data_IF_290137151049
#
_entry.id   IF_290137151049
#
_cell.length_a   1.000
_cell.length_b   1.000
_cell.length_c   1.000
_cell.angle_alpha   90.00
_cell.angle_beta   90.00
_cell.angle_gamma   90.00
#
_symmetry.space_group_name_H-M   'P 1'
#
loop_
_entity.id
_entity.type
_entity.pdbx_description
1 polymer ?
#
# COMPACT_ATOMS: atom_id res chain seq x y z
N UNK A 1 -15.44 15.26 25.36
CA UNK A 1 -15.65 13.92 25.58
C UNK A 1 -15.96 12.91 24.38
N UNK A 2 -16.62 13.63 23.86
CA UNK A 2 -17.00 13.02 22.26
C UNK A 2 -15.18 13.22 21.18
N UNK A 3 -14.72 14.29 20.94
CA UNK A 3 -13.45 14.14 20.00
C UNK A 3 -12.37 13.37 20.56
N UNK A 4 -12.27 13.33 22.33
CA UNK A 4 -11.34 12.11 22.79
C UNK A 4 -11.15 10.72 22.26
N UNK A 5 -12.89 10.47 22.32
CA UNK A 5 -13.31 9.26 21.64
C UNK A 5 -12.83 8.62 20.37
N UNK A 6 -13.39 9.97 19.93
CA UNK A 6 -13.29 9.89 18.02
C UNK A 6 -11.52 9.59 17.91
N UNK A 7 -10.69 10.44 18.35
CA UNK A 7 -9.09 10.37 17.99
C UNK A 7 -8.72 9.26 18.57
N UNK A 8 -9.59 8.67 19.47
CA UNK A 8 -9.03 7.19 20.61
C UNK A 8 -9.24 6.08 19.04
N UNK A 9 -10.41 6.21 18.63
CA UNK A 9 -10.45 5.09 17.89
C UNK A 9 -9.92 4.97 16.59
N UNK A 10 -9.55 6.38 15.78
CA UNK A 10 -8.81 6.48 14.51
C UNK A 10 -7.52 5.73 14.90
N UNK A 11 -7.12 6.31 16.31
CA UNK A 11 -5.59 5.50 16.53
C UNK A 11 -5.72 4.31 16.87
N UNK A 12 -6.80 3.43 17.35
CA UNK A 12 -6.93 2.07 17.52
C UNK A 12 -7.09 1.67 16.46
N UNK A 13 -7.94 1.99 15.21
CA UNK A 13 -7.98 1.69 13.97
C UNK A 13 -5.90 1.51 12.96
N UNK A 14 -5.99 2.57 13.31
CA UNK A 14 -4.21 2.83 12.63
C UNK A 14 -3.35 1.91 13.47
N UNK A 15 -3.54 1.37 14.50
CA UNK A 15 -2.81 0.65 15.33
C UNK A 15 -3.06 -0.85 14.74
N UNK A 16 -4.20 -1.18 14.39
CA UNK A 16 -4.86 -2.70 14.04
C UNK A 16 -4.84 -3.23 12.40
N UNK A 17 -4.38 -1.35 12.06
CA UNK A 17 -3.62 -1.98 10.56
C UNK A 17 -2.56 -2.12 10.28
N UNK A 18 -1.13 -1.36 11.43
CA UNK A 18 -0.24 -1.69 11.42
C UNK A 18 -0.03 -3.07 12.00
N UNK A 19 -0.10 -3.73 12.71
CA UNK A 19 -0.06 -4.78 13.20
C UNK A 19 -0.79 -6.12 12.54
N UNK A 20 -2.29 -6.00 11.66
CA UNK A 20 -2.47 -6.84 10.79
C UNK A 20 -2.13 -7.08 9.52
N UNK A 21 -1.47 -5.89 9.05
CA UNK A 21 -0.50 -5.74 7.53
C UNK A 21 0.88 -6.37 7.66
N UNK A 22 1.48 -6.22 9.00
CA UNK A 22 2.64 -6.76 9.26
C UNK A 22 2.82 -8.54 8.20
N UNK A 23 1.86 -9.03 8.40
CA UNK A 23 2.42 -10.09 7.43
C UNK A 23 2.47 -9.92 5.75
N UNK A 24 1.75 -8.47 5.59
CA UNK A 24 2.01 -8.61 4.41
C UNK A 24 3.23 -8.74 3.13
N UNK A 25 4.51 -8.15 3.66
CA UNK A 25 6.04 -8.36 3.34
C UNK A 25 6.74 -9.26 4.02
N UNK A 26 6.09 -9.87 4.81
CA UNK A 26 6.77 -10.88 5.98
C UNK A 26 7.79 -11.68 4.89
N UNK A 27 7.57 -12.45 4.10
CA UNK A 27 7.94 -13.33 3.22
C UNK A 27 9.57 -12.25 2.62
N UNK A 28 9.10 -11.37 2.19
CA UNK A 28 9.89 -10.45 1.33
C UNK A 28 10.83 -10.21 1.90
N UNK A 29 10.95 -9.73 3.14
CA UNK A 29 11.78 -9.50 3.73
C UNK A 29 12.74 -10.60 4.04
N UNK A 30 11.75 -12.12 4.22
CA UNK A 30 12.99 -13.08 4.65
C UNK A 30 13.55 -13.53 3.30
N UNK A 31 13.16 -13.40 2.14
CA UNK A 31 13.84 -13.69 1.02
C UNK A 31 15.11 -13.92 0.96
N UNK A 32 16.10 -13.18 1.54
CA UNK A 32 17.89 -13.28 1.51
C UNK A 32 18.12 -14.95 1.78
N UNK A 33 17.09 -14.91 3.24
CA UNK A 33 17.34 -16.02 3.72
C UNK A 33 16.76 -17.57 3.27
N UNK A 34 15.51 -17.29 2.98
CA UNK A 34 14.58 -18.05 2.04
C UNK A 34 15.48 -18.70 1.13
N UNK A 35 16.26 -17.65 0.44
CA UNK A 35 17.23 -18.04 -1.09
C UNK A 35 18.66 -18.87 -0.72
N UNK A 36 19.08 -18.95 0.29
CA UNK A 36 19.89 -19.70 1.16
C UNK A 36 19.57 -20.64 1.34
N UNK A 37 18.21 -20.98 1.94
CA UNK A 37 17.58 -22.30 2.62
C UNK A 37 16.81 -23.11 1.29
N UNK A 38 16.44 -22.64 0.54
CA UNK A 38 15.41 -23.34 -0.70
C UNK A 38 16.04 -23.19 -1.75
N UNK A 39 17.00 -22.29 -2.51
CA UNK A 39 17.61 -22.42 -3.51
C UNK A 39 16.82 -21.45 -4.47
N UNK A 40 16.25 -20.59 -4.05
CA UNK A 40 15.27 -19.68 -4.30
C UNK A 40 15.89 -18.80 -5.70
N UNK A 41 15.50 -19.02 -6.86
CA UNK A 41 15.60 -18.13 -8.17
C UNK A 41 14.61 -16.65 -7.89
N UNK A 42 15.37 -15.76 -8.36
CA UNK A 42 14.59 -13.92 -8.27
C UNK A 42 13.43 -14.61 -8.86
N UNK A 43 12.78 -15.28 -9.82
CA UNK A 43 11.52 -15.57 -10.09
C UNK A 43 10.91 -15.97 -9.20
N UNK A 44 10.98 -17.29 -8.42
CA UNK A 44 10.51 -17.60 -7.17
C UNK A 44 10.26 -16.92 -5.61
N UNK A 45 11.48 -15.65 -5.87
CA UNK A 45 11.49 -14.76 -4.99
C UNK A 45 10.19 -14.05 -5.15
N UNK A 46 9.91 -13.03 -6.52
CA UNK A 46 9.14 -12.57 -6.91
C UNK A 46 7.57 -13.36 -6.71
N UNK A 47 7.23 -14.44 -6.88
CA UNK A 47 6.26 -15.27 -6.58
C UNK A 47 5.80 -15.17 -5.03
N UNK A 48 6.73 -15.23 -4.13
CA UNK A 48 6.21 -14.83 -2.66
C UNK A 48 6.10 -13.60 -2.27
N UNK A 49 5.69 -12.51 -2.90
CA UNK A 49 4.84 -11.90 -2.81
C UNK A 49 3.52 -11.44 -4.19
N UNK A 50 3.93 -11.82 -5.44
CA UNK A 50 3.17 -11.49 -6.30
C UNK A 50 1.81 -12.28 -5.97
N UNK A 51 2.10 -13.54 -5.05
CA UNK A 51 0.62 -14.99 -5.00
C UNK A 51 -0.30 -13.81 -3.92
N UNK A 52 0.46 -12.58 -2.97
CA UNK A 52 -0.38 -12.03 -1.81
C UNK A 52 -1.37 -11.00 -2.61
N UNK A 53 -0.43 -10.31 -3.91
CA UNK A 53 -1.39 -9.28 -4.37
C UNK A 53 -2.41 -10.00 -5.38
N UNK A 54 -2.22 -11.16 -5.72
CA UNK A 54 -3.43 -12.15 -6.49
C UNK A 54 -4.66 -12.60 -5.63
N UNK A 55 -3.87 -12.90 -4.73
CA UNK A 55 -4.46 -13.70 -3.51
C UNK A 55 -5.73 -11.98 -2.88
N UNK A 56 -5.06 -10.63 -2.64
CA UNK A 56 -5.89 -9.96 -2.42
C UNK A 56 -6.95 -9.53 -3.56
N UNK A 57 -6.77 -9.40 -4.72
CA UNK A 57 -7.24 -9.00 -5.56
C UNK A 57 -8.53 -9.68 -6.07
N UNK A 58 -8.60 -11.21 -5.51
CA UNK A 58 -9.68 -11.82 -5.41
C UNK A 58 -10.63 -12.16 -4.15
N UNK A 59 -9.88 -11.82 -3.04
CA UNK A 59 -10.30 -11.37 -2.02
C UNK A 59 -11.11 -9.93 -1.84
N UNK A 60 -10.67 -9.30 -2.67
CA UNK A 60 -11.02 -7.83 -2.67
C UNK A 60 -12.40 -7.63 -3.20
N UNK A 61 -12.28 -8.34 -4.67
CA UNK A 61 -13.54 -8.53 -5.19
C UNK A 61 -14.09 -9.48 -4.94
N UNK A 62 -14.00 -10.89 -4.43
CA UNK A 62 -15.25 -11.56 -3.65
C UNK A 62 -15.32 -10.56 -2.75
N UNK A 63 -15.38 -9.99 -1.68
CA UNK A 63 -15.87 -9.23 -0.79
C UNK A 63 -16.64 -7.98 -1.02
N UNK A 64 -16.26 -7.58 -1.91
CA UNK A 64 -17.25 -6.60 -3.14
C UNK A 64 -18.59 -6.81 -3.57
N UNK A 65 -18.07 -8.48 -4.27
CA UNK A 65 -19.38 -8.81 -5.07
C UNK A 65 -20.82 -9.27 -4.15
N UNK A 66 -20.14 -10.09 -2.77
CA UNK A 66 -20.92 -10.46 -1.47
C UNK A 66 -21.27 -9.10 -0.77
N UNK A 67 -21.01 -7.92 -1.14
CA UNK A 67 -20.93 -7.12 -0.18
C UNK A 67 -20.99 -7.49 1.54
N UNK A 68 -19.29 -8.18 1.64
CA UNK A 68 -19.08 -8.31 2.83
C UNK A 68 -19.25 -7.40 3.96
N UNK A 69 -18.30 -6.19 3.70
CA UNK A 69 -18.11 -5.85 4.64
C UNK A 69 -19.62 -4.46 4.74
N UNK A 70 -20.55 -4.69 4.03
CA UNK A 70 -22.07 -4.17 4.60
C UNK A 70 -23.31 -5.50 5.45
N UNK A 71 -22.53 -6.32 5.04
CA UNK A 71 -23.41 -7.40 5.80
C UNK A 71 -23.02 -7.92 6.96
N UNK A 72 -21.46 -8.11 7.13
CA UNK A 72 -20.95 -8.24 8.10
C UNK A 72 -20.53 -6.61 9.11
N UNK A 73 -20.46 -7.30 10.36
CA UNK A 73 -19.89 -6.45 11.44
C UNK A 73 -18.85 -5.81 11.10
N UNK A 74 -17.89 -4.55 10.46
CA UNK A 74 -17.09 -4.43 9.84
C UNK A 74 -15.46 -4.44 10.98
N UNK A 75 -15.77 -4.62 12.50
CA UNK A 75 -14.68 -4.74 13.19
C UNK A 75 -14.68 -6.56 13.20
N UNK A 76 -15.44 -7.07 12.77
CA UNK A 76 -15.58 -8.28 12.97
C UNK A 76 -15.16 -8.98 11.77
N UNK A 77 -15.42 -8.54 10.45
CA UNK A 77 -14.93 -8.62 9.20
C UNK A 77 -13.30 -8.58 9.34
N UNK A 78 -12.85 -7.36 10.21
CA UNK A 78 -11.26 -6.91 10.15
C UNK A 78 -11.00 -7.58 11.04
N UNK A 79 -11.64 -8.60 12.16
CA UNK A 79 -11.03 -9.11 13.26
C UNK A 79 -10.60 -10.88 12.90
N UNK A 80 -12.07 -11.36 11.93
CA UNK A 80 -11.26 -12.65 11.06
C UNK A 80 -10.80 -12.57 10.31
N UNK A 81 -10.31 -11.75 9.66
CA UNK A 81 -9.65 -11.12 8.09
C UNK A 81 -8.11 -11.40 8.87
N UNK A 82 -7.84 -10.42 10.08
CA UNK A 82 -6.27 -10.50 10.65
C UNK A 82 -6.70 -11.72 11.07
N UNK A 83 -6.86 -12.45 11.66
CA UNK A 83 -6.79 -13.64 12.44
C UNK A 83 -6.17 -15.17 11.03
N UNK A 84 -7.22 -15.02 10.02
CA UNK A 84 -7.12 -15.83 8.53
C UNK A 84 -5.51 -15.58 8.35
N UNK A 85 -4.80 -14.51 8.23
CA UNK A 85 -3.93 -13.92 7.49
C UNK A 85 -2.51 -14.69 8.49
N UNK A 86 -2.54 -14.46 9.88
CA UNK A 86 -1.86 -14.47 10.75
C UNK A 86 -1.87 -16.23 10.82
N UNK A 87 -3.13 -17.25 11.09
CA UNK A 87 -2.92 -18.35 10.78
C UNK A 87 -2.03 -18.84 9.26
N UNK A 88 -2.18 -18.17 8.15
CA UNK A 88 -1.71 -18.53 7.43
C UNK A 88 -0.01 -18.41 7.06
N UNK A 89 0.08 -17.10 7.43
CA UNK A 89 1.83 -17.00 8.14
C UNK A 89 2.29 -17.88 8.87
N UNK A 90 1.52 -18.35 10.00
CA UNK A 90 2.33 -18.78 10.88
C UNK A 90 2.26 -20.67 10.34
N UNK A 91 1.45 -20.95 9.49
CA UNK A 91 1.56 -22.26 9.13
C UNK A 91 2.65 -22.22 8.03
N UNK A 92 3.19 -20.94 7.53
CA UNK A 92 4.03 -20.72 6.86
C UNK A 92 4.88 -20.92 7.22
N UNK A 93 5.37 -20.39 8.63
CA UNK A 93 7.10 -20.47 9.45
C UNK A 93 6.84 -21.79 9.62
N UNK A 94 5.78 -22.79 10.27
CA UNK A 94 5.79 -24.21 10.87
C UNK A 94 6.06 -24.93 9.71
N UNK A 95 5.29 -25.24 8.28
CA UNK A 95 5.22 -25.96 7.43
C UNK A 95 5.99 -26.36 6.25
N UNK A 96 6.39 -24.81 5.79
CA UNK A 96 7.18 -24.81 4.31
C UNK A 96 8.45 -25.04 4.34
N UNK A 97 8.49 -25.74 3.42
CA UNK A 97 10.03 -26.69 2.96
C UNK A 97 10.03 -25.84 1.73
N UNK A 98 9.37 -25.21 0.62
CA UNK A 98 9.47 -24.64 -0.49
C UNK A 98 8.38 -23.71 -0.70
N UNK A 99 8.82 -23.41 -2.58
CA UNK A 99 7.67 -22.48 -3.11
C UNK A 99 6.09 -23.77 -3.09
N UNK A 100 6.44 -24.39 -3.17
CA UNK A 100 5.22 -25.38 -3.45
C UNK A 100 3.99 -25.26 -2.27
N UNK A 101 4.49 -25.11 -1.08
CA UNK A 101 3.98 -24.80 -0.11
C UNK A 101 3.23 -23.46 0.56
N UNK A 102 4.71 -22.53 0.24
CA UNK A 102 4.71 -21.36 0.55
C UNK A 102 3.28 -20.25 -0.57
N UNK A 103 3.51 -20.23 -1.79
CA UNK A 103 2.83 -19.90 -2.78
C UNK A 103 1.25 -20.43 -2.20
N UNK A 104 0.84 -21.34 -1.87
CA UNK A 104 -0.87 -21.52 -1.70
C UNK A 104 -1.30 -20.58 -0.18
N UNK A 105 -0.01 -20.82 0.64
CA UNK A 105 -0.71 -20.11 2.13
C UNK A 105 0.00 -18.35 1.92
N UNK A 106 0.51 -18.12 0.73
CA UNK A 106 0.93 -16.40 0.51
C UNK A 106 -0.59 -16.32 -0.01
N UNK A 107 -1.16 -16.76 -0.65
CA UNK A 107 -2.35 -16.62 -2.08
C UNK A 107 -3.32 -16.11 -0.55
N UNK A 108 -3.56 -17.20 0.32
CA UNK A 108 -4.71 -17.33 0.92
C UNK A 108 -4.33 -16.20 2.22
N UNK A 109 -3.05 -15.84 3.05
CA UNK A 109 -2.85 -14.32 3.40
C UNK A 109 -3.35 -13.39 2.55
N UNK A 110 -3.09 -12.95 1.32
CA UNK A 110 -3.74 -12.10 0.30
C UNK A 110 -5.19 -12.14 0.54
N UNK A 111 -5.69 -13.41 0.23
CA UNK A 111 -7.29 -13.60 0.41
C UNK A 111 -7.87 -12.84 1.57
N UNK A 112 -7.40 -12.96 2.46
CA UNK A 112 -7.76 -12.84 4.40
C UNK A 112 -7.18 -11.09 4.01
N UNK A 113 -5.81 -10.27 3.77
CA UNK A 113 -5.64 -9.52 3.89
C UNK A 113 -7.02 -8.26 3.41
N UNK A 114 -7.60 -8.52 2.07
CA UNK A 114 -8.73 -7.87 1.88
C UNK A 114 -10.12 -7.70 2.66
N UNK A 115 -9.67 -8.30 3.97
CA UNK A 115 -10.40 -8.09 4.70
C UNK A 115 -10.04 -7.24 6.10
N UNK A 116 -8.55 -6.70 5.64
CA UNK A 116 -8.13 -6.24 7.25
C UNK A 116 -7.62 -4.51 6.34
N UNK A 117 -7.28 -4.47 4.89
CA UNK A 117 -7.34 -2.84 4.45
C UNK A 117 -8.35 -2.17 4.14
N UNK A 118 -9.16 -3.08 3.08
CA UNK A 118 -10.95 -1.88 2.36
C UNK A 118 -11.45 -2.05 3.72
N UNK A 119 -11.23 -2.88 4.49
CA UNK A 119 -12.07 -2.44 6.20
C UNK A 119 -11.86 -1.91 7.07
N UNK A 120 -10.17 -1.66 7.11
CA UNK A 120 -9.72 -0.48 8.37
C UNK A 120 -9.99 0.92 7.61
N UNK A 121 -10.48 1.23 5.99
CA UNK A 121 -10.62 1.87 5.19
C UNK A 121 -12.12 2.66 5.68
N UNK A 122 -12.85 1.51 5.90
CA UNK A 122 -14.24 1.59 5.83
C UNK A 122 -14.74 2.11 7.58
N UNK A 123 -14.01 1.64 7.91
CA UNK A 123 -14.05 1.96 9.45
C UNK A 123 -13.16 3.46 10.22
N UNK A 124 -12.15 3.42 9.68
CA UNK A 124 -11.73 5.14 9.69
C UNK A 124 -12.81 6.26 9.02
N UNK A 125 -13.19 5.92 7.89
CA UNK A 125 -14.27 6.60 7.27
C UNK A 125 -15.29 7.06 8.10
N UNK A 126 -15.63 5.57 8.82
CA UNK A 126 -17.13 5.69 9.81
C UNK A 126 -16.95 6.96 10.84
N UNK A 127 -15.04 7.18 11.57
CA UNK A 127 -14.80 8.16 12.31
C UNK A 127 -14.42 9.42 11.69
N UNK A 128 -14.60 9.60 10.28
CA UNK A 128 -14.21 11.09 10.09
C UNK A 128 -14.88 11.71 9.21
N UNK A 129 -15.29 13.19 9.56
CA UNK A 129 -15.89 13.77 9.02
C UNK A 129 -15.67 14.12 7.20
N UNK A 130 -16.17 15.05 6.49
CA UNK A 130 -15.68 15.31 5.30
C UNK A 130 -14.29 16.25 4.96
N UNK A 131 -14.56 17.04 5.87
CA UNK A 131 -13.09 18.09 6.15
C UNK A 131 -11.95 17.00 6.59
N UNK A 132 -11.38 16.32 7.41
CA UNK A 132 -10.57 15.89 7.72
C UNK A 132 -10.63 14.38 7.01
N UNK A 133 -11.27 13.92 5.79
CA UNK A 133 -11.45 12.81 5.43
C UNK A 133 -9.59 12.21 4.59
N UNK A 134 -8.91 13.30 4.05
CA UNK A 134 -7.67 13.33 3.77
C UNK A 134 -6.18 12.98 4.61
N UNK A 135 -6.74 13.98 5.60
CA UNK A 135 -5.62 13.70 6.72
C UNK A 135 -5.64 12.14 7.56
N UNK A 136 -7.49 11.69 7.41
CA UNK A 136 -7.28 10.20 8.51
C UNK A 136 -7.19 8.96 7.17
N UNK A 137 -7.46 9.18 6.33
CA UNK A 137 -6.66 8.33 4.79
C UNK A 137 -5.43 8.28 5.28
N UNK A 138 -4.71 9.53 5.19
CA UNK A 138 -3.21 9.48 4.73
C UNK A 138 -2.55 9.00 6.50
N UNK A 139 -3.02 8.64 7.26
CA UNK A 139 -2.88 8.03 8.84
C UNK A 139 -2.43 6.89 8.22
N UNK A 140 -4.17 6.40 7.97
CA UNK A 140 -4.65 5.01 7.68
C UNK A 140 -3.20 4.12 6.66
N UNK A 141 -3.10 5.06 5.08
CA UNK A 141 -2.55 4.72 4.40
C UNK A 141 -0.99 4.69 4.97
N UNK A 142 -0.21 5.50 5.83
CA UNK A 142 0.92 5.67 6.48
C UNK A 142 0.93 4.61 7.93
N UNK A 143 -0.51 4.28 7.84
CA UNK A 143 -0.50 2.73 9.57
C UNK A 143 0.02 1.24 8.05
N UNK A 144 -0.38 1.19 6.77
CA UNK A 144 -0.16 0.36 5.88
C UNK A 144 1.11 0.12 5.64
N UNK A 145 1.63 1.72 5.02
CA UNK A 145 3.52 1.38 4.90
C UNK A 145 4.09 1.01 6.17
N UNK A 146 3.98 1.58 7.46
CA UNK A 146 4.81 0.52 8.64
C UNK A 146 4.34 -0.59 8.65
N UNK A 147 3.00 -0.87 8.61
CA UNK A 147 2.99 -2.09 9.02
C UNK A 147 3.45 -3.40 7.88
N UNK A 148 3.40 -3.20 7.12
CA UNK A 148 4.15 -3.89 5.63
C UNK A 148 5.61 -3.83 5.62
N UNK A 149 6.30 -2.92 6.31
CA UNK A 149 7.32 -2.51 6.36
C UNK A 149 8.46 -3.15 8.12
N UNK A 150 7.56 -3.45 8.48
CA UNK A 150 7.80 -3.84 10.13
C UNK A 150 8.95 -5.22 10.12
N UNK A 151 8.12 -6.24 9.40
CA UNK A 151 9.60 -7.57 8.85
C UNK A 151 10.71 -6.65 8.53
N UNK A 152 11.06 -6.23 7.96
CA UNK A 152 12.25 -5.25 7.83
C UNK A 152 12.72 -4.76 8.95
N UNK A 153 11.95 -4.16 9.61
CA UNK A 153 12.61 -4.23 11.12
C UNK A 153 13.05 -5.19 12.28
N UNK A 154 12.44 -6.22 12.10
CA UNK A 154 12.80 -7.72 12.68
C UNK A 154 14.36 -7.94 12.16
N UNK A 155 14.31 -8.12 10.81
CA UNK A 155 15.60 -8.39 10.27
C UNK A 155 16.92 -7.44 10.41
N UNK A 156 16.56 -6.44 10.69
CA UNK A 156 17.30 -5.23 10.80
C UNK A 156 17.65 -5.18 12.20
N UNK A 157 17.15 -5.97 13.19
CA UNK A 157 17.79 -6.24 14.62
C UNK A 157 18.34 -6.73 15.02
N UNK A 158 18.80 -7.71 13.88
CA UNK A 158 20.29 -9.36 13.79
C UNK A 158 19.56 -10.27 12.91
N UNK A 159 20.62 -11.02 12.38
CA UNK A 159 20.59 -12.04 12.21
C UNK A 159 19.63 -13.46 12.65
N UNK A 160 17.99 -13.00 11.92
CA UNK A 160 17.13 -13.86 12.94
C UNK A 160 17.04 -14.96 11.83
N UNK A 161 16.16 -15.77 12.13
CA UNK A 161 15.75 -17.16 11.34
C UNK A 161 14.50 -16.46 10.62
N UNK A 162 14.27 -16.96 9.33
CA UNK A 162 13.17 -16.37 8.78
C UNK A 162 12.06 -16.83 9.15
N UNK A 163 11.68 -18.07 9.80
CA UNK A 163 10.64 -18.45 10.56
C UNK A 163 10.55 -17.68 11.77
N UNK A 164 11.38 -16.97 12.55
CA UNK A 164 11.29 -16.11 13.34
C UNK A 164 10.01 -14.72 13.10
N UNK A 165 10.86 -14.22 12.23
CA UNK A 165 10.01 -13.13 11.09
C UNK A 165 8.76 -13.27 10.82
N UNK A 166 8.31 -14.45 10.34
CA UNK A 166 7.51 -15.23 9.96
C UNK A 166 6.47 -15.08 11.21
N UNK A 167 6.79 -16.17 12.32
CA UNK A 167 6.05 -16.34 13.39
C UNK A 167 5.61 -15.06 14.67
N UNK A 168 6.60 -13.58 14.87
CA UNK A 168 6.31 -12.44 14.69
C UNK A 168 5.50 -11.87 14.22
N UNK A 169 5.79 -11.41 12.51
CA UNK A 169 4.23 -10.89 12.23
C UNK A 169 2.96 -11.40 12.30
N UNK A 170 3.00 -13.05 12.31
CA UNK A 170 1.46 -13.91 12.46
C UNK A 170 1.20 -13.39 13.92
N UNK A 171 1.90 -13.47 14.95
CA UNK A 171 1.72 -12.40 16.32
C UNK A 171 1.10 -11.55 16.57
N UNK A 172 1.60 -10.61 15.60
CA UNK A 172 1.36 -9.16 15.36
C UNK A 172 -0.28 -8.82 14.95
N UNK A 173 -0.33 -9.27 14.02
CA UNK A 173 -1.56 -9.60 13.10
C UNK A 173 -2.67 -10.70 14.27
N UNK A 174 -2.31 -11.51 14.89
CA UNK A 174 -3.26 -12.21 15.98
C UNK A 174 -3.59 -11.24 17.13
N UNK A 175 -2.96 -10.53 17.82
CA UNK A 175 -3.05 -9.26 18.71
C UNK A 175 -3.89 -8.07 17.55
N UNK A 176 -3.73 -8.18 16.89
CA UNK A 176 -4.52 -6.66 16.06
C UNK A 176 -5.63 -7.24 15.63
N UNK A 177 -6.50 -8.90 15.49
CA UNK A 177 -7.65 -9.30 15.48
C UNK A 177 -8.02 -9.29 16.67
N UNK A 178 -7.55 -9.51 18.03
CA UNK A 178 -8.07 -9.57 19.33
C UNK A 178 -8.31 -8.19 19.65
N UNK A 179 -7.78 -7.04 19.02
CA UNK A 179 -7.93 -5.74 19.56
C UNK A 179 -8.76 -5.53 18.31
N UNK A 180 -9.14 -5.45 17.38
CA UNK A 180 -9.91 -5.47 16.07
C UNK A 180 -11.38 -5.86 17.03
N UNK A 181 -11.67 -7.71 17.34
CA UNK A 181 -12.90 -7.94 17.89
C UNK A 181 -13.08 -7.12 18.95
N UNK A 182 -12.62 -6.84 20.04
CA UNK A 182 -12.29 -5.85 21.34
C UNK A 182 -12.80 -4.58 21.68
N UNK A 183 -11.88 -4.06 20.82
CA UNK A 183 -12.09 -2.70 21.37
C UNK A 183 -12.73 -1.93 20.19
N UNK A 184 -12.45 -2.53 18.81
CA UNK A 184 -12.85 -1.20 17.38
C UNK A 184 -14.50 -1.34 17.73
N UNK A 185 -14.97 -0.14 17.27
CA UNK A 185 -16.39 -0.25 17.90
C UNK A 185 -17.10 0.69 15.98
N UNK A 186 -17.91 0.83 15.30
CA UNK A 186 -18.24 1.67 14.69
C UNK A 186 -18.43 2.41 14.53
N UNK A 187 -17.99 3.91 13.72
CA UNK A 187 -18.06 5.57 14.28
C UNK A 187 -19.59 5.84 13.76
N UNK A 188 -20.04 6.76 14.04
CA UNK A 188 -21.32 7.88 13.22
C UNK A 188 -22.14 7.73 12.25
N UNK A 189 -20.52 8.03 11.65
CA UNK A 189 -20.78 7.93 10.05
C UNK A 189 -20.94 6.85 8.98
N UNK A 190 -21.17 5.45 9.66
CA UNK A 190 -21.20 4.45 9.16
C UNK A 190 -22.45 4.29 8.31
N UNK A 191 -22.13 4.22 7.04
CA UNK A 191 -23.64 4.54 6.18
C UNK A 191 -23.58 2.42 5.69
N UNK A 192 -24.65 2.23 5.86
CA UNK A 192 -25.25 0.90 6.35
C UNK A 192 -26.04 0.58 4.85
N UNK A 193 -25.41 1.21 4.01
CA UNK A 193 -26.26 0.73 2.52
C UNK A 193 -25.31 0.37 1.79
N UNK A 194 -25.64 -1.20 0.93
CA UNK A 194 -25.30 -2.57 0.61
C UNK A 194 -25.27 -1.85 -0.93
N UNK A 195 -24.23 -0.90 -1.54
CA UNK A 195 -24.12 -0.78 -3.34
C UNK A 195 -23.96 -2.02 -3.66
N UNK A 196 -24.82 -2.43 -4.90
CA UNK A 196 -24.42 -3.15 -5.26
C UNK A 196 -24.02 -3.12 -6.82
N UNK A 197 -22.67 -3.95 -6.88
CA UNK A 197 -21.96 -3.41 -7.28
C UNK A 197 -22.33 -4.07 -8.97
N UNK A 198 -21.87 -3.15 -9.70
CA UNK A 198 -22.38 -3.32 -11.27
C UNK A 198 -20.91 -3.70 -11.99
N UNK A 199 -20.79 -5.27 -12.59
CA UNK A 199 -19.16 -5.54 -13.03
C UNK A 199 -19.44 -4.48 -15.09
N UNK A 200 -20.44 -3.96 -15.48
CA UNK A 200 -20.44 -3.23 -16.83
C UNK A 200 -19.92 -1.68 -16.51
N UNK A 201 -20.19 -1.26 -14.91
CA UNK A 201 -19.46 -0.27 -14.94
C UNK A 201 -17.94 0.07 -15.21
N UNK A 202 -17.61 -1.65 -14.38
CA UNK A 202 -16.09 -1.41 -14.86
C UNK A 202 -15.19 -0.73 -16.24
N UNK A 203 -16.03 -1.18 -17.16
CA UNK A 203 -15.44 -0.49 -18.35
C UNK A 203 -16.12 0.56 -18.82
N UNK A 204 -17.23 1.01 -17.95
CA UNK A 204 -17.76 1.70 -18.87
C UNK A 204 -17.42 3.28 -18.13
N UNK A 205 -16.60 2.94 -17.17
CA UNK A 205 -16.26 4.63 -16.11
C UNK A 205 -14.69 5.13 -16.96
N UNK A 206 -14.39 3.87 -17.67
CA UNK A 206 -13.11 4.54 -18.65
C UNK A 206 -13.47 5.50 -19.65
N UNK A 207 -14.82 5.51 -19.98
CA UNK A 207 -15.14 6.12 -21.33
C UNK A 207 -15.13 7.46 -20.62
N UNK A 208 -15.36 8.06 -19.13
CA UNK A 208 -15.56 9.27 -18.89
C UNK A 208 -14.06 9.69 -18.49
N UNK A 209 -13.40 10.66 -19.33
CA UNK A 209 -12.50 10.98 -19.06
C UNK A 209 -11.48 11.62 -18.13
N UNK A 210 -12.92 12.19 -16.89
CA UNK A 210 -12.18 12.71 -15.48
C UNK A 210 -11.40 10.89 -14.41
N UNK A 211 -12.35 10.24 -14.90
CA UNK A 211 -12.57 8.99 -14.02
C UNK A 211 -11.09 8.39 -14.69
N UNK A 212 -10.90 7.95 -16.14
CA UNK A 212 -9.98 7.64 -17.09
C UNK A 212 -8.26 7.97 -16.47
N UNK A 213 -8.51 9.99 -16.57
CA UNK A 213 -7.41 9.84 -15.60
C UNK A 213 -6.98 9.90 -14.72
N UNK A 214 -7.88 9.74 -13.92
CA UNK A 214 -7.43 9.33 -12.62
C UNK A 214 -6.92 7.94 -11.82
N UNK A 215 -7.76 7.08 -13.15
CA UNK A 215 -7.38 5.45 -12.98
C UNK A 215 -5.78 5.73 -13.70
N UNK A 216 -5.37 6.34 -14.57
CA UNK A 216 -4.15 5.94 -15.31
C UNK A 216 -2.78 6.78 -14.51
N UNK A 217 -3.37 7.74 -13.60
CA UNK A 217 -2.84 8.00 -12.30
C UNK A 217 -2.39 7.11 -11.40
N UNK A 218 -3.55 6.52 -10.71
CA UNK A 218 -2.83 5.35 -10.17
C UNK A 218 -2.29 3.94 -10.25
N UNK A 219 -2.62 4.12 -11.87
CA UNK A 219 -1.83 2.98 -12.25
C UNK A 219 -0.57 2.99 -12.31
N UNK A 220 0.23 4.11 -12.51
CA UNK A 220 1.12 4.59 -13.00
C UNK A 220 1.80 4.99 -11.53
N UNK A 221 1.32 4.93 -10.30
CA UNK A 221 1.78 4.61 -9.14
C UNK A 221 2.37 3.66 -8.81
N UNK A 222 1.05 2.66 -9.14
CA UNK A 222 0.71 1.39 -8.74
C UNK A 222 2.22 0.32 -9.27
N UNK A 223 2.26 0.86 -10.81
CA UNK A 223 3.71 0.33 -11.89
C UNK A 223 4.60 0.32 -10.30
N UNK A 224 5.02 1.35 -9.63
CA UNK A 224 6.35 1.59 -8.99
C UNK A 224 6.16 1.07 -7.75
N UNK A 225 5.36 1.29 -7.20
CA UNK A 225 4.89 1.18 -5.26
C UNK A 225 5.29 -0.06 -4.62
N UNK A 226 4.76 -1.31 -5.22
CA UNK A 226 5.00 -2.27 -4.98
C UNK A 226 6.23 -3.24 -5.18
N UNK A 227 6.54 -2.97 -6.65
CA UNK A 227 7.87 -3.62 -6.55
C UNK A 227 8.88 -2.96 -6.28
N UNK A 228 8.82 -1.52 -6.03
CA UNK A 228 10.05 -0.73 -5.37
C UNK A 228 10.04 -1.62 -3.66
N UNK A 229 8.83 -1.87 -3.16
CA UNK A 229 9.14 -2.40 -1.62
C UNK A 229 9.23 -3.90 -1.56
N UNK A 230 9.25 -4.47 -2.71
CA UNK A 230 9.50 -5.89 -3.37
C UNK A 230 10.97 -5.98 -3.02
N UNK A 231 11.56 -5.28 -4.06
CA UNK A 231 13.04 -5.34 -4.30
C UNK A 231 14.18 -4.09 -3.79
N UNK A 232 13.63 -3.24 -2.87
CA UNK A 232 14.03 -2.08 -2.31
C UNK A 232 15.57 -2.85 -1.39
N UNK A 233 15.55 -4.00 -0.63
CA UNK A 233 16.29 -4.47 0.16
C UNK A 233 17.29 -4.95 -0.74
N UNK A 234 17.00 -5.63 -1.78
CA UNK A 234 17.65 -6.61 -2.67
C UNK A 234 18.85 -4.98 -3.34
N UNK A 235 17.71 -4.17 -3.82
CA UNK A 235 18.77 -3.37 -4.40
C UNK A 235 20.01 -2.70 -3.40
N UNK A 236 19.09 -2.12 -2.25
CA UNK A 236 20.54 -1.64 -1.20
C UNK A 236 21.69 -2.76 -1.07
N UNK A 237 21.16 -4.28 -0.84
CA UNK A 237 22.36 -5.84 -0.94
C UNK A 237 23.25 -5.57 -1.88
N UNK A 238 22.78 -5.31 -2.86
CA UNK A 238 23.24 -5.55 -4.17
C UNK A 238 24.42 -4.34 -4.24
N UNK A 239 24.39 -3.39 -4.30
CA UNK A 239 25.19 -1.79 -4.07
C UNK A 239 26.05 -1.91 -2.95
N UNK A 240 25.79 -2.68 -1.85
CA UNK A 240 26.79 -2.74 -0.53
C UNK A 240 27.77 -3.67 -0.99
N UNK A 241 27.40 -5.26 -1.36
CA UNK A 241 27.98 -5.98 -1.72
C UNK A 241 28.72 -5.20 -3.02
N UNK A 242 29.01 -4.60 -3.59
CA UNK A 242 29.88 -3.64 -4.70
C UNK A 242 30.54 -3.16 -3.77
N UNK A 243 30.33 -2.63 -2.68
CA UNK A 243 31.36 -1.57 -1.85
C UNK A 243 31.75 -2.46 -0.61
N UNK A 244 31.80 -3.82 -0.78
CA UNK A 244 32.37 -4.91 0.35
C UNK A 244 31.72 -4.26 1.92
N UNK A 245 31.40 -3.49 2.03
CA UNK A 245 30.63 -3.45 3.36
C UNK A 245 29.38 -4.33 3.10
N UNK A 246 29.68 -4.81 5.00
CA UNK A 246 28.24 -5.30 5.74
C UNK A 246 27.18 -4.86 5.61
N UNK A 247 25.95 -5.64 5.27
CA UNK A 247 25.28 -5.20 4.54
C UNK A 247 23.82 -5.79 5.33
N UNK A 248 23.80 -7.42 5.73
CA UNK A 248 21.99 -7.17 5.87
C UNK A 248 21.24 -6.72 7.15
N UNK A 249 21.76 -6.28 8.32
CA UNK A 249 21.04 -5.14 9.17
C UNK A 249 20.66 -4.11 8.44
N UNK A 250 22.19 -3.50 8.04
CA UNK A 250 21.60 -2.34 7.95
C UNK A 250 20.47 -2.14 6.15
N UNK A 251 20.56 -3.14 5.69
CA UNK A 251 19.46 -3.17 5.00
C UNK A 251 18.27 -3.37 5.08
N UNK A 252 18.09 -4.00 6.46
CA UNK A 252 16.59 -4.13 6.95
C UNK A 252 16.25 -2.69 7.43
N UNK A 253 17.22 -2.26 8.28
CA UNK A 253 17.13 -1.03 9.07
C UNK A 253 16.75 0.85 7.92
N UNK A 254 17.30 0.48 6.71
CA UNK A 254 16.70 1.34 5.67
C UNK A 254 15.74 0.97 5.15
N UNK A 255 15.29 -0.48 4.48
CA UNK A 255 14.30 -0.43 4.22
C UNK A 255 12.87 -0.24 4.73
N UNK A 256 12.69 -0.92 6.57
CA UNK A 256 12.05 -0.38 6.85
C UNK A 256 11.90 1.99 7.41
N UNK A 257 13.03 2.26 7.68
CA UNK A 257 13.46 3.19 7.41
C UNK A 257 12.76 4.48 5.74
N UNK A 258 12.88 4.13 4.79
CA UNK A 258 11.86 4.31 3.61
C UNK A 258 10.73 3.66 3.80
N UNK A 259 10.45 2.64 3.85
CA UNK A 259 9.18 2.44 3.32
C UNK A 259 8.48 2.79 4.54
N UNK A 260 8.27 2.37 5.55
CA UNK A 260 7.69 2.47 6.75
C UNK A 260 7.62 3.67 7.53
N UNK A 261 9.00 4.46 8.03
CA UNK A 261 8.70 5.87 8.52
C UNK A 261 9.00 7.12 7.65
N UNK A 262 9.56 7.02 6.37
CA UNK A 262 9.41 7.95 5.78
C UNK A 262 8.20 7.77 4.46
N UNK A 263 7.68 6.37 4.24
CA UNK A 263 6.57 6.41 4.00
C UNK A 263 5.17 6.63 4.74
N UNK A 264 5.44 6.50 6.19
CA UNK A 264 4.31 6.58 6.95
C UNK A 264 4.25 7.87 6.82
N UNK A 265 5.06 8.75 7.34
CA UNK A 265 4.97 10.64 7.15
C UNK A 265 4.79 11.39 5.78
N UNK A 266 5.37 10.52 4.65
CA UNK A 266 4.58 11.10 3.02
C UNK A 266 2.97 10.64 3.00
N UNK A 267 3.05 9.73 3.04
CA UNK A 267 1.25 9.87 3.18
C UNK A 267 0.47 10.63 3.93
N UNK A 268 0.97 11.01 5.22
CA UNK A 268 -0.03 11.92 5.69
C UNK A 268 0.42 13.29 5.27
N UNK A 269 1.80 13.35 4.91
CA UNK A 269 2.07 14.91 4.89
C UNK A 269 1.39 14.77 2.71
N UNK A 270 1.03 14.15 1.82
CA UNK A 270 0.37 13.84 1.19
C UNK A 270 -0.75 14.45 1.10
N UNK A 271 -1.85 13.83 2.26
CA UNK A 271 -2.98 13.71 2.49
C UNK A 271 -3.32 14.81 3.17
N UNK A 272 -2.50 15.76 3.84
CA UNK A 272 -2.71 17.11 4.36
C UNK A 272 -2.20 18.07 2.75
N UNK A 273 -1.30 17.68 1.93
CA UNK A 273 -1.29 18.72 0.96
C UNK A 273 -2.21 18.70 -0.05
N UNK A 274 -2.51 17.23 0.28
CA UNK A 274 -4.34 17.03 -1.23
C UNK A 274 -5.13 17.81 -0.48
N UNK A 275 -5.99 17.93 0.71
CA UNK A 275 -6.63 18.76 1.62
C UNK A 275 -6.11 20.33 1.24
N UNK A 276 -5.43 20.47 1.70
CA UNK A 276 -4.37 22.22 1.35
C UNK A 276 -4.54 22.54 0.15
N UNK A 277 -3.81 22.04 -0.81
CA UNK A 277 -3.23 22.47 -2.29
C UNK A 277 -4.26 22.03 -3.33
N UNK A 278 -5.08 20.84 -2.85
CA UNK A 278 -5.68 20.35 -3.91
C UNK A 278 -5.39 18.91 -4.31
N UNK A 279 -6.00 17.91 -4.85
CA UNK A 279 -5.51 16.43 -5.20
C UNK A 279 -4.36 16.23 -6.19
N UNK A 280 -4.44 17.47 -7.02
CA UNK A 280 -4.08 17.71 -8.20
C UNK A 280 -2.73 17.73 -8.51
N UNK A 281 -2.66 19.34 -7.63
CA UNK A 281 -0.99 19.56 -7.76
C UNK A 281 0.04 18.54 -6.66
N UNK A 282 -1.42 17.95 -5.56
CA UNK A 282 -0.34 16.60 -4.90
C UNK A 282 0.24 16.02 -5.02
N UNK A 283 -0.80 15.51 -5.65
CA UNK A 283 -0.37 13.93 -6.77
C UNK A 283 0.36 14.50 -7.37
N UNK A 284 0.81 15.05 -8.58
CA UNK A 284 1.97 15.52 -9.87
C UNK A 284 2.98 15.93 -8.83
N UNK A 285 2.92 16.44 -7.53
CA UNK A 285 4.36 16.95 -7.24
C UNK A 285 5.00 15.27 -6.64
N UNK A 286 3.96 14.44 -6.01
CA UNK A 286 4.40 13.17 -5.44
C UNK A 286 5.11 12.28 -6.83
N UNK A 287 4.32 11.95 -7.74
CA UNK A 287 5.08 11.65 -8.48
C UNK A 287 5.83 11.87 -9.65
N UNK A 288 6.37 13.41 -9.78
CA UNK A 288 7.32 14.24 -10.40
C UNK A 288 8.45 13.59 -9.45
N UNK A 289 8.42 13.26 -8.22
CA UNK A 289 10.11 13.78 -7.31
C UNK A 289 10.16 11.78 -7.16
N UNK A 290 8.58 10.98 -6.93
CA UNK A 290 9.11 9.40 -7.42
C UNK A 290 9.93 8.78 -8.25
N UNK A 291 9.43 9.71 -9.72
CA UNK A 291 9.72 9.36 -10.62
C UNK A 291 11.17 10.11 -10.96
N UNK A 292 11.46 11.08 -10.28
CA UNK A 292 13.05 11.36 -10.62
C UNK A 292 13.79 10.69 -9.87
N UNK A 293 13.47 9.82 -8.39
CA UNK A 293 14.52 9.38 -8.22
C UNK A 293 14.44 7.89 -8.47
N UNK A 294 13.10 7.29 -9.44
CA UNK A 294 13.56 6.24 -10.50
C UNK A 294 14.45 6.52 -11.56
N UNK A 295 14.96 7.35 -12.12
CA UNK A 295 15.68 8.23 -12.93
C UNK A 295 17.34 8.23 -12.25
N UNK A 296 17.31 8.81 -11.13
CA UNK A 296 18.56 8.90 -9.76
C UNK A 296 18.74 7.35 -9.20
N UNK A 297 18.19 6.64 -9.35
CA UNK A 297 18.53 5.45 -8.87
C UNK A 297 19.87 4.78 -9.16
N UNK A 298 20.45 4.51 -9.90
CA UNK A 298 21.58 4.31 -10.67
C UNK A 298 22.94 5.12 -9.94
N UNK A 299 22.92 6.53 -9.93
CA UNK A 299 23.88 7.42 -8.97
C UNK A 299 23.88 6.86 -7.53
N UNK A 300 22.93 6.70 -6.88
CA UNK A 300 22.77 6.22 -5.66
C UNK A 300 23.11 5.16 -5.22
N UNK A 301 23.40 3.97 -6.71
CA UNK A 301 23.61 2.58 -5.86
C UNK A 301 24.28 2.25 -5.23
N UNK A 302 25.59 2.77 -5.56
CA UNK A 302 26.70 2.74 -4.48
C UNK A 302 27.69 3.80 -3.71
N UNK A 303 26.24 4.94 -3.35
CA UNK A 303 26.78 6.09 -3.52
C UNK A 303 27.42 6.27 -1.57
N UNK A 304 27.91 6.90 -1.35
CA UNK A 304 28.24 6.60 0.91
C UNK A 304 26.52 6.71 1.23
N UNK A 305 27.06 6.00 2.45
CA UNK A 305 25.64 5.75 3.61
C UNK A 305 24.82 6.64 3.54
N UNK A 306 25.23 7.76 3.85
CA UNK A 306 24.22 9.29 4.32
C UNK A 306 23.65 9.42 3.12
N UNK A 307 23.82 10.04 2.21
CA UNK A 307 23.49 9.66 0.51
C UNK A 307 22.46 8.78 0.35
N UNK A 308 22.99 7.78 -0.03
CA UNK A 308 21.91 6.58 -0.24
C UNK A 308 21.12 6.59 1.14
N UNK A 309 20.99 6.45 2.50
CA UNK A 309 19.78 6.52 3.06
C UNK A 309 19.03 7.98 3.38
N UNK A 310 19.52 8.93 2.45
CA UNK A 310 18.77 10.25 2.54
C UNK A 310 17.51 10.46 1.22
N UNK A 311 18.29 9.90 0.45
CA UNK A 311 18.06 9.68 -1.34
C UNK A 311 16.49 8.61 -0.85
N UNK A 312 16.58 7.56 0.09
CA UNK A 312 15.84 6.44 0.23
C UNK A 312 14.61 7.34 1.04
N UNK A 313 15.12 7.88 2.08
CA UNK A 313 13.83 8.71 2.61
C UNK A 313 13.11 9.58 1.61
N UNK A 314 13.55 9.82 1.18
CA UNK A 314 13.04 10.92 0.17
C UNK A 314 12.00 10.40 -0.85
N UNK A 315 12.50 9.00 -1.84
CA UNK A 315 12.10 7.84 -2.16
C UNK A 315 10.75 7.36 -1.60
N UNK A 316 11.20 6.55 -0.57
CA UNK A 316 10.26 6.38 0.29
C UNK A 316 8.77 6.98 0.68
N UNK A 317 9.09 8.54 1.23
CA UNK A 317 8.04 9.34 1.36
C UNK A 317 7.51 9.73 -0.34
N UNK A 318 7.39 10.08 -1.13
CA UNK A 318 7.21 10.36 -2.11
C UNK A 318 6.51 9.56 -3.00
N UNK A 319 6.93 8.02 -2.86
CA UNK A 319 6.12 6.54 -3.38
C UNK A 319 4.67 6.80 -3.47
N UNK A 320 4.59 6.90 -2.15
CA UNK A 320 3.03 6.51 -1.02
C UNK A 320 2.48 8.18 -1.53
N UNK A 321 2.80 8.97 -1.19
CA UNK A 321 2.35 10.48 -0.65
C UNK A 321 1.31 11.10 -1.82
N UNK A 322 1.24 9.63 -3.40
CA UNK A 322 -0.25 10.60 -4.00
C UNK A 322 -1.24 9.56 -3.70
N UNK A 323 -0.91 8.65 -2.52
CA UNK A 323 -2.04 7.27 -2.74
C UNK A 323 -3.66 7.64 -2.31
N UNK A 324 -3.82 8.65 -1.09
CA UNK A 324 -4.83 9.45 -0.96
C UNK A 324 -5.62 10.32 -1.83
N UNK A 325 -4.92 10.81 -2.54
CA UNK A 325 -5.52 12.07 -3.49
C UNK A 325 -6.03 10.74 -4.80
N UNK A 326 -5.73 9.97 -5.59
CA UNK A 326 -6.60 9.15 -6.55
C UNK A 326 -7.50 8.57 -6.07
N UNK A 327 -8.04 8.03 -4.57
CA UNK A 327 -9.04 6.88 -4.01
C UNK A 327 -9.78 8.32 -3.69
N UNK A 328 -9.48 9.44 -3.43
CA UNK A 328 -10.50 10.88 -3.10
C UNK A 328 -10.93 11.24 -4.24
N UNK A 329 -9.86 11.39 -5.82
CA UNK A 329 -10.28 12.05 -7.27
C UNK A 329 -11.33 11.24 -7.23
N UNK A 330 -10.94 9.69 -7.81
CA UNK A 330 -12.02 8.73 -8.03
C UNK A 330 -13.62 8.92 -7.46
N UNK A 331 -13.37 8.87 -5.96
CA UNK A 331 -14.77 9.15 -5.60
C UNK A 331 -15.75 10.32 -5.70
N UNK A 332 -15.10 11.44 -6.17
CA UNK A 332 -15.64 12.87 -6.52
C UNK A 332 -15.79 12.74 -7.95
N UNK A 333 -15.21 12.29 -8.85
CA UNK A 333 -15.50 12.01 -10.53
C UNK A 333 -16.41 11.12 -10.74
N UNK A 334 -16.50 9.80 -10.24
CA UNK A 334 -17.05 8.40 -10.49
C UNK A 334 -18.61 8.64 -10.12
N UNK A 335 -19.72 8.09 -10.56
CA UNK A 335 -21.09 7.78 -10.37
C UNK A 335 -20.82 7.85 -8.90
N UNK A 336 -21.47 8.64 -8.44
CA UNK A 336 -21.87 8.31 -6.97
C UNK A 336 -22.58 7.05 -6.38
N UNK A 337 -23.07 6.44 -7.34
CA UNK A 337 -23.82 5.55 -6.84
C UNK A 337 -23.04 4.16 -7.11
N UNK A 338 -21.89 4.51 -7.51
CA UNK A 338 -21.44 3.02 -8.55
C UNK A 338 -19.50 3.42 -8.00
N UNK A 339 -19.31 4.30 -6.95
CA UNK A 339 -18.24 4.65 -6.20
C UNK A 339 -17.61 3.04 -5.84
N UNK A 340 -18.22 2.34 -5.13
CA UNK A 340 -17.75 1.27 -4.65
C UNK A 340 -17.17 0.34 -5.51
N UNK A 341 -17.48 0.31 -6.91
CA UNK A 341 -17.39 -0.49 -7.72
C UNK A 341 -16.67 0.38 -8.62
N UNK A 342 -15.95 1.32 -8.99
CA UNK A 342 -15.23 2.18 -9.32
C UNK A 342 -13.73 2.07 -8.31
N UNK A 343 -13.97 2.21 -7.27
CA UNK A 343 -12.70 2.03 -6.21
C UNK A 343 -12.36 0.48 -6.10
N UNK A 344 -13.18 -0.46 -6.61
CA UNK A 344 -12.99 -1.97 -6.30
C UNK A 344 -11.92 -2.22 -8.02
N UNK A 345 -12.29 -1.88 -9.04
CA UNK A 345 -12.08 -1.90 -9.69
C UNK A 345 -10.97 -1.10 -10.12
N UNK A 346 -10.26 0.21 -9.72
CA UNK A 346 -9.09 0.43 -9.55
C UNK A 346 -8.27 -0.18 -9.25
N UNK A 347 -8.35 -0.70 -7.40
CA UNK A 347 -7.60 -1.16 -7.01
C UNK A 347 -7.24 -2.58 -7.46
N UNK A 348 -8.06 -3.26 -7.56
CA UNK A 348 -7.96 -4.76 -8.11
C UNK A 348 -7.04 -4.77 -9.43
N UNK A 349 -7.20 -3.63 -10.55
CA UNK A 349 -6.69 -3.65 -11.81
C UNK A 349 -4.99 -3.08 -11.64
N UNK A 350 -4.72 -2.15 -10.47
CA UNK A 350 -3.52 -1.48 -9.45
C UNK A 350 -2.53 -2.85 -9.21
N UNK A 351 -3.33 -3.42 -8.51
CA UNK A 351 -2.62 -4.78 -7.73
C UNK A 351 -2.69 -5.72 -8.67
N UNK A 352 -3.39 -5.88 -9.61
CA UNK A 352 -3.06 -7.11 -10.77
C UNK A 352 -1.13 -6.96 -11.81
N UNK A 353 -1.55 -5.35 -11.69
CA UNK A 353 -0.55 -4.72 -12.57
C UNK A 353 1.04 -4.46 -11.47
N UNK A 354 0.83 -4.45 -10.41
CA UNK A 354 1.96 -4.71 -9.46
C UNK A 354 3.02 -6.27 -9.26
N UNK A 355 2.01 -6.97 -10.18
CA UNK A 355 2.30 -8.35 -10.18
C UNK A 355 2.85 -8.50 -11.36
N UNK A 356 3.07 -7.70 -12.13
CA UNK A 356 3.82 -7.53 -13.80
C UNK A 356 5.08 -6.75 -13.24
N UNK A 357 4.77 -5.76 -12.76
CA UNK A 357 6.20 -5.31 -12.61
C UNK A 357 7.06 -5.68 -11.52
N UNK A 358 6.60 -6.38 -10.58
CA UNK A 358 7.34 -7.09 -9.62
C UNK A 358 7.95 -8.36 -10.26
N UNK A 359 7.74 -9.20 -11.20
CA UNK A 359 8.51 -9.97 -11.83
C UNK A 359 9.51 -9.59 -12.95
N UNK A 360 9.13 -8.13 -13.34
CA UNK A 360 9.93 -7.79 -14.62
C UNK A 360 11.28 -7.14 -13.93
N UNK A 361 11.05 -6.62 -13.06
CA UNK A 361 12.59 -5.81 -12.28
C UNK A 361 13.69 -7.15 -12.00
N UNK A 362 13.21 -8.17 -11.42
CA UNK A 362 14.69 -8.43 -11.20
C UNK A 362 14.97 -9.75 -12.58
N UNK A 363 13.95 -9.59 -13.64
CA UNK A 363 14.55 -9.80 -15.05
C UNK A 363 15.30 -8.70 -15.48
N UNK A 364 14.90 -7.62 -15.44
CA UNK A 364 15.50 -6.49 -15.63
C UNK A 364 16.96 -6.45 -14.83
N UNK A 365 17.39 -6.59 -13.85
CA UNK A 365 18.56 -6.77 -13.02
C UNK A 365 18.97 -8.22 -13.68
N UNK A 366 18.71 -8.59 -14.02
CA UNK A 366 19.64 -9.94 -14.71
C UNK A 366 20.44 -9.58 -15.63
N UNK A 367 19.39 -8.86 -16.96
CA UNK A 367 20.16 -8.38 -18.05
C UNK A 367 20.75 -6.84 -17.67
N UNK A 368 20.80 -6.12 -17.17
CA UNK A 368 21.72 -4.33 -16.98
C UNK A 368 22.30 -4.24 -15.69
N UNK A 369 22.22 -5.39 -14.33
CA UNK A 369 22.12 -5.21 -13.29
C UNK A 369 21.60 -4.56 -12.65
N UNK A 370 21.48 -4.88 -10.92
CA UNK A 370 20.23 -3.82 -10.17
C UNK A 370 20.91 -2.67 -9.82
N UNK A 371 22.19 -1.85 -10.66
CA UNK A 371 21.66 -0.90 -10.32
C UNK A 371 21.37 0.38 -11.30
N UNK A 372 20.69 -0.36 -12.78
CA UNK A 372 19.90 0.32 -14.02
C UNK A 372 18.39 -0.54 -13.59
N UNK A 373 18.51 -1.51 -12.69
CA UNK A 373 17.27 -1.91 -12.59
C UNK A 373 15.67 -1.70 -12.81
N UNK A 374 16.09 -0.47 -12.09
CA UNK A 374 14.83 0.48 -11.23
C UNK A 374 14.48 1.67 -12.36
N UNK A 375 14.81 1.95 -13.01
CA UNK A 375 14.82 2.74 -13.97
C UNK A 375 13.19 2.36 -15.26
N UNK A 376 13.13 1.13 -14.89
CA UNK A 376 12.09 0.01 -15.28
C UNK A 376 10.40 0.59 -14.84
N UNK A 377 11.02 1.21 -13.57
CA UNK A 377 10.06 2.21 -12.74
C UNK A 377 9.53 3.48 -13.25
N UNK A 378 10.86 4.20 -13.51
CA UNK A 378 9.82 5.69 -14.18
C UNK A 378 9.05 5.58 -15.11
N UNK A 379 9.04 5.31 -16.30
CA UNK A 379 7.81 4.98 -16.67
C UNK A 379 6.54 5.56 -16.23
N UNK A 380 5.87 4.78 -15.16
CA UNK A 380 4.87 4.56 -13.96
C UNK A 380 4.48 6.10 -13.89
N UNK A 381 5.50 6.60 -13.17
CA UNK A 381 5.24 8.06 -12.26
C UNK A 381 5.24 9.02 -13.20
N UNK A 382 6.07 9.32 -14.42
CA UNK A 382 5.92 9.95 -15.71
C UNK A 382 4.26 9.78 -16.25
N UNK A 383 4.11 8.29 -16.79
CA UNK A 383 3.20 8.54 -16.76
C UNK A 383 2.06 8.95 -15.94
N UNK A 384 1.73 9.06 -15.12
CA UNK A 384 0.93 8.84 -13.97
C UNK A 384 0.54 11.06 -13.18
N UNK A 385 1.76 11.41 -13.47
CA UNK A 385 1.93 12.44 -13.54
C UNK A 385 1.51 13.46 -14.79
N UNK A 386 1.70 12.77 -16.15
CA UNK A 386 1.16 13.84 -17.24
C UNK A 386 -0.51 13.56 -16.79
N UNK A 387 -1.21 12.27 -16.97
CA UNK A 387 -2.64 11.56 -16.44
C UNK A 387 -2.98 13.00 -15.36
N UNK A 388 -2.55 12.59 -13.85
CA UNK A 388 -2.99 13.95 -13.03
C UNK A 388 -3.04 15.09 -13.48
N UNK A 389 -2.02 15.89 -14.23
CA UNK A 389 -1.78 17.09 -14.91
C UNK A 389 -2.67 17.33 -15.89
N UNK A 390 -3.25 16.11 -16.84
CA UNK A 390 -4.18 16.90 -17.47
C UNK A 390 -5.42 17.06 -17.09
N UNK A 391 -5.81 16.18 -15.96
CA UNK A 391 -7.30 16.42 -14.71
C UNK A 391 -7.97 17.70 -14.92
N UNK A 392 -9.12 17.88 -15.28
CA UNK A 392 -9.67 19.63 -15.34
C UNK A 392 -9.29 20.26 -13.70
N UNK A 393 -9.29 21.46 -13.68
CA UNK A 393 -9.33 21.54 -12.13
C UNK A 393 -11.04 21.74 -11.72
N UNK A 394 -11.13 21.20 -10.39
CA UNK A 394 -12.48 21.20 -9.91
C UNK A 394 -12.64 22.65 -8.81
N UNK A 395 -13.41 23.46 -9.32
CA UNK A 395 -13.23 24.52 -7.88
C UNK A 395 -12.92 24.00 -6.75
N UNK A 396 -12.57 24.40 -6.08
CA UNK A 396 -12.16 24.12 -4.58
C UNK A 396 -13.37 24.83 -4.17
N UNK A 397 -14.26 23.65 -2.83
CA UNK A 397 -15.22 24.75 -2.44
C UNK A 397 -15.69 25.67 -1.35
N UNK A 398 -14.42 26.19 -1.91
CA UNK A 398 -14.28 27.78 -1.09
C UNK A 398 -14.79 28.66 -1.80
N UNK A 399 -15.15 28.71 -2.74
CA UNK A 399 -15.96 29.79 -3.72
C UNK A 399 -17.25 29.55 -4.13
N UNK A 400 -17.90 29.03 -3.45
CA UNK A 400 -19.30 28.72 -3.96
C UNK A 400 -20.31 29.62 -2.99
N UNK A 401 -19.95 30.05 -1.62
CA UNK A 401 -20.42 30.65 -0.38
C UNK A 401 -20.71 32.28 -0.98
N UNK A 402 -19.94 32.87 -2.42
CA UNK A 402 -19.99 33.98 -2.33
C UNK A 402 -20.71 35.08 -3.61
N UNK A 403 -21.42 33.71 -4.31
CA UNK A 403 -22.34 33.98 -4.95
C UNK A 403 -23.92 34.30 -4.75
N UNK A 404 -24.51 34.07 -4.03
CA UNK A 404 -25.71 34.21 -3.63
C UNK A 404 -26.10 35.40 -2.40
N UNK A 405 -25.34 36.75 -2.71
CA UNK A 405 -26.30 37.97 -2.61
C UNK A 405 -26.33 38.46 -3.41
N UNK A 406 -27.66 39.03 -4.47
CA UNK A 406 -28.03 39.99 -5.16
C UNK A 406 -28.41 39.46 -6.88
N UNK A 407 -29.69 39.28 -6.35
CA UNK A 407 -31.05 39.47 -7.57
C UNK A 407 -32.09 39.28 -6.41
N UNK A 408 -32.89 40.36 -6.04
CA UNK A 408 -34.28 40.57 -5.51
C UNK A 408 -34.95 41.43 -7.13
#
# INVERSE_FOLDING_TARGET
>A
MIRSRTDGQRSLIALVQILGLSVWFSATAAVPSLRSEWGLSPTGAGWLTASVQIGFVIGAVTSALLNLADRVKPQHLLAVSAACAAACTAMLACFAHGLSTAIPLRFLTGVALAGVYPVGMKLMASWSQSTDRGRSFGVLIGALALGSAFPHLIIGLGPLPWRTVMMTAATLSAVGAVIALRVILPGPHLDGRAVIPNPRYVVAMFAERAVRLTNVGYFGHMWELYALWTWLSMFVLAGRNEREDEAAAFTGLVAFGAIGIAGGAGSVLGGWASDRIGRRPAAVTALVISGACCVASPFFFTAPTVALVLFLLVWGASVIADSGAFSTSLSETADKRLVGTALTAQTAIGFLLTVVTIHLVPVAAGLVGWRYAFLLLAPGPVIGAVAMAALPRFPTSTTAHSDIHYRT
#
